data_IF_920358332199
#
_entry.id   IF_920358332199
#
_cell.length_a   1.000
_cell.length_b   1.000
_cell.length_c   1.000
_cell.angle_alpha   90.00
_cell.angle_beta   90.00
_cell.angle_gamma   90.00
#
_symmetry.space_group_name_H-M   'P 1'
#
loop_
_entity.id
_entity.type
_entity.pdbx_description
1 polymer ?
#
# COMPACT_ATOMS: atom_id res chain seq x y z
N UNK A 1 11.98 -11.43 14.25
CA UNK A 1 10.63 -12.24 13.96
C UNK A 1 11.07 -12.30 12.80
N UNK A 2 11.07 -13.84 12.09
CA UNK A 2 11.26 -14.38 11.14
C UNK A 2 9.77 -14.20 10.59
N UNK A 3 9.84 -13.38 9.10
CA UNK A 3 8.86 -13.13 8.24
C UNK A 3 8.68 -14.22 7.27
N UNK A 4 7.88 -14.96 7.33
CA UNK A 4 7.27 -16.00 6.17
C UNK A 4 6.79 -15.12 5.03
N UNK A 5 7.53 -15.04 3.90
CA UNK A 5 6.74 -14.67 2.17
C UNK A 5 5.81 -15.96 2.09
N UNK A 6 4.73 -16.07 1.31
CA UNK A 6 3.93 -17.18 0.83
C UNK A 6 4.15 -16.62 -0.57
N UNK A 7 4.58 -17.37 -1.84
CA UNK A 7 3.87 -16.97 -3.01
C UNK A 7 3.31 -17.94 -3.69
N UNK A 8 1.88 -17.34 -4.51
CA UNK A 8 1.23 -17.68 -5.30
C UNK A 8 1.37 -16.94 -6.56
N UNK A 9 1.47 -17.96 -7.07
CA UNK A 9 1.61 -17.93 -9.02
C UNK A 9 0.37 -17.09 -9.84
N UNK A 10 -0.86 -16.64 -9.30
CA UNK A 10 -1.76 -16.38 -9.30
C UNK A 10 -2.18 -15.32 -8.60
N UNK A 11 -1.64 -15.02 -7.70
CA UNK A 11 -1.68 -13.82 -6.69
C UNK A 11 -0.49 -13.07 -6.47
N UNK A 12 0.53 -13.49 -6.67
CA UNK A 12 2.17 -12.92 -6.06
C UNK A 12 2.52 -13.54 -4.95
N UNK A 13 3.20 -12.88 -4.46
CA UNK A 13 3.72 -12.56 -2.98
C UNK A 13 2.99 -12.10 -1.99
N UNK A 14 2.54 -12.99 -1.14
CA UNK A 14 1.14 -12.49 -0.30
C UNK A 14 2.40 -12.34 0.96
N UNK A 15 2.66 -10.77 1.53
CA UNK A 15 3.31 -10.14 2.86
C UNK A 15 1.67 -9.91 2.99
N UNK A 16 0.16 -9.97 3.57
CA UNK A 16 -0.63 -9.52 4.20
C UNK A 16 0.37 -9.14 5.78
N UNK A 17 0.78 -8.49 5.77
CA UNK A 17 1.18 -8.23 6.98
C UNK A 17 1.12 -6.78 7.56
N UNK A 18 0.05 -5.99 7.18
CA UNK A 18 -0.58 -4.87 8.75
C UNK A 18 0.46 -5.18 9.60
N UNK A 19 1.13 -4.06 10.90
CA UNK A 19 1.73 -3.64 11.44
C UNK A 19 0.54 -4.50 12.47
N UNK A 20 0.26 -5.10 13.13
CA UNK A 20 -1.38 -5.51 14.28
C UNK A 20 -0.54 -4.95 15.60
N UNK A 21 0.29 -4.66 15.52
CA UNK A 21 0.56 -4.25 17.04
C UNK A 21 0.71 -2.82 16.99
N UNK A 22 0.11 -1.79 15.78
CA UNK A 22 0.02 -0.39 15.79
C UNK A 22 -1.30 -0.42 16.12
N UNK A 23 -1.81 0.70 17.02
CA UNK A 23 -2.79 1.40 17.58
C UNK A 23 -3.95 2.07 15.99
N UNK A 24 -3.19 2.47 15.17
CA UNK A 24 -3.50 3.41 14.40
C UNK A 24 -2.47 3.16 13.28
N UNK A 25 -3.17 2.42 11.76
CA UNK A 25 -2.68 2.49 10.47
C UNK A 25 -2.79 3.54 9.61
N UNK A 26 -1.29 3.50 8.95
CA UNK A 26 -1.75 4.47 7.64
C UNK A 26 -2.44 3.23 6.41
N UNK A 27 -2.21 4.15 4.93
CA UNK A 27 -2.33 3.18 3.81
C UNK A 27 -1.46 2.28 3.88
N UNK A 28 -0.35 2.36 4.02
CA UNK A 28 0.40 1.20 3.82
C UNK A 28 0.84 0.12 4.82
N UNK A 29 -0.12 0.36 5.60
CA UNK A 29 -0.27 -1.11 6.72
C UNK A 29 0.89 -0.98 8.06
N UNK A 30 1.42 0.63 7.91
CA UNK A 30 2.20 0.51 9.27
C UNK A 30 1.55 1.65 9.76
N UNK A 31 2.26 1.81 11.50
CA UNK A 31 2.22 2.73 12.43
C UNK A 31 1.88 4.33 11.73
N UNK A 32 0.58 5.46 11.66
CA UNK A 32 0.66 6.78 11.22
C UNK A 32 2.22 7.30 11.77
N UNK A 33 2.51 7.20 13.11
CA UNK A 33 3.30 8.18 13.93
C UNK A 33 3.84 6.79 14.56
N UNK A 34 5.34 6.86 15.41
CA UNK A 34 5.71 6.55 16.48
C UNK A 34 6.30 7.67 17.95
N UNK A 35 5.71 8.82 17.15
CA UNK A 35 5.53 9.63 18.54
C UNK A 35 4.24 9.77 19.46
N UNK A 36 4.75 9.38 20.65
CA UNK A 36 3.94 9.62 21.61
C UNK A 36 2.58 10.64 22.03
N UNK A 37 2.95 11.66 21.61
CA UNK A 37 2.03 13.12 21.70
C UNK A 37 1.11 12.91 20.38
N UNK A 38 1.84 12.26 19.43
CA UNK A 38 0.96 12.31 18.39
C UNK A 38 -0.02 10.61 18.06
N UNK A 39 0.17 9.89 19.16
CA UNK A 39 -0.73 8.76 19.69
C UNK A 39 -1.32 9.09 20.67
N UNK A 40 -1.40 9.57 21.37
CA UNK A 40 -2.12 10.11 22.23
C UNK A 40 -3.09 11.28 21.62
N UNK A 41 -2.63 11.76 20.72
CA UNK A 41 -4.17 12.60 20.33
C UNK A 41 -4.74 12.19 19.29
N UNK A 42 -4.24 11.00 18.55
CA UNK A 42 -4.76 9.78 17.36
C UNK A 42 -6.21 9.31 18.86
N UNK A 43 -5.61 8.52 19.83
CA UNK A 43 -5.84 7.90 20.73
C UNK A 43 -7.06 8.59 21.32
N UNK A 44 -7.31 9.86 21.88
CA UNK A 44 -8.23 10.80 22.32
C UNK A 44 -9.09 11.00 21.13
N UNK A 45 -8.89 11.25 20.01
CA UNK A 45 -9.56 11.67 18.65
C UNK A 45 -10.59 10.50 18.17
N UNK A 46 -10.35 9.01 18.79
CA UNK A 46 -10.91 8.32 18.08
C UNK A 46 -11.85 7.53 19.57
N UNK A 47 -11.46 7.93 20.44
CA UNK A 47 -12.44 7.47 21.63
C UNK A 47 -13.86 8.73 21.60
N UNK A 48 -13.13 9.99 21.02
CA UNK A 48 -14.11 11.15 21.15
C UNK A 48 -15.22 10.74 19.74
N UNK A 49 -14.56 10.10 19.26
CA UNK A 49 -15.48 10.01 17.74
C UNK A 49 -16.53 8.66 17.59
N UNK A 50 -15.77 7.49 18.26
CA UNK A 50 -16.38 6.40 18.57
C UNK A 50 -15.85 5.66 16.92
N UNK A 51 -14.61 5.61 16.48
CA UNK A 51 -14.38 5.12 15.18
C UNK A 51 -14.28 3.92 15.76
N UNK A 52 -13.87 2.97 14.60
CA UNK A 52 -13.87 1.90 14.64
C UNK A 52 -13.22 1.05 14.21
N UNK A 53 -12.75 1.80 12.61
CA UNK A 53 -11.40 1.59 11.60
C UNK A 53 -10.07 2.32 12.33
N UNK A 54 -9.09 1.20 12.13
CA UNK A 54 -7.70 1.35 13.04
C UNK A 54 -7.24 2.64 11.77
N UNK A 55 -7.85 3.02 10.66
CA UNK A 55 -7.01 3.38 9.52
C UNK A 55 -6.40 5.11 9.51
N UNK A 56 -5.93 6.09 9.81
CA UNK A 56 -6.07 7.46 9.11
C UNK A 56 -5.14 7.24 8.21
N UNK A 57 -5.49 8.40 7.16
CA UNK A 57 -5.37 9.01 6.43
C UNK A 57 -4.49 10.16 5.79
N UNK A 58 -3.99 10.51 5.15
CA UNK A 58 -3.54 11.80 5.12
C UNK A 58 -4.31 12.59 3.31
N UNK A 59 -4.40 13.39 3.28
CA UNK A 59 -5.01 14.18 1.96
C UNK A 59 -4.25 13.72 0.64
N UNK A 60 -2.94 13.41 0.67
CA UNK A 60 -2.07 12.76 -0.47
C UNK A 60 -1.87 11.17 -0.28
N UNK A 61 -2.02 10.53 0.51
CA UNK A 61 -2.47 9.32 0.99
C UNK A 61 -3.90 9.60 -0.01
N UNK A 62 -4.72 9.91 0.49
CA UNK A 62 -6.51 9.85 0.09
C UNK A 62 -6.56 10.18 -1.49
N UNK A 63 -5.81 10.85 -2.11
CA UNK A 63 -5.78 11.21 -3.50
C UNK A 63 -5.10 10.70 -4.13
N UNK A 64 -4.02 9.76 -3.66
CA UNK A 64 -3.84 8.69 -4.24
C UNK A 64 -4.52 7.24 -4.77
N UNK A 65 -4.66 7.08 -3.23
CA UNK A 65 -5.35 5.19 -3.61
C UNK A 65 -7.16 5.80 -3.61
N UNK A 66 -7.74 6.84 -3.09
CA UNK A 66 -9.26 6.72 -2.71
C UNK A 66 -10.04 7.66 -4.41
N UNK A 67 -8.60 8.05 -4.88
CA UNK A 67 -9.08 8.49 -6.32
C UNK A 67 -9.90 7.25 -7.52
N UNK A 68 -9.19 6.15 -7.36
CA UNK A 68 -9.71 4.68 -7.99
C UNK A 68 -11.24 4.51 -7.55
N UNK A 69 -12.23 4.41 -8.80
CA UNK A 69 -13.44 4.11 -8.62
C UNK A 69 -13.94 2.69 -8.18
N UNK A 70 -12.88 1.61 -8.06
CA UNK A 70 -13.05 0.71 -7.66
C UNK A 70 -12.51 0.66 -6.16
N UNK A 71 -11.65 1.22 -5.54
CA UNK A 71 -11.29 1.33 -4.26
C UNK A 71 -12.12 2.48 -3.56
N UNK A 72 -12.72 2.86 -3.93
CA UNK A 72 -14.28 3.73 -3.59
C UNK A 72 -15.19 3.39 -3.37
N UNK A 73 -15.78 2.51 -4.21
CA UNK A 73 -16.91 1.64 -4.40
C UNK A 73 -16.80 0.66 -2.96
N UNK A 74 -15.40 -0.21 -3.33
CA UNK A 74 -15.26 -1.27 -2.46
C UNK A 74 -15.17 -0.71 -0.90
N UNK A 75 -14.51 0.10 -0.53
CA UNK A 75 -14.21 0.95 1.05
C UNK A 75 -16.32 1.98 0.88
N UNK A 76 -16.61 2.30 0.11
CA UNK A 76 -18.06 2.61 0.38
C UNK A 76 -17.46 4.28 0.38
N UNK A 77 -16.39 4.70 0.06
CA UNK A 77 -16.36 6.31 -0.16
C UNK A 77 -17.26 7.12 -0.30
N UNK A 78 -17.88 7.89 0.12
CA UNK A 78 -18.64 9.46 0.08
C UNK A 78 -18.01 10.00 -0.94
N UNK A 79 -18.60 10.16 -2.16
CA UNK A 79 -18.22 11.10 -2.97
C UNK A 79 -17.96 12.42 -2.67
N UNK A 80 -19.20 12.88 -2.15
CA UNK A 80 -19.30 14.43 -1.79
C UNK A 80 -18.49 14.58 -0.21
N UNK A 81 -18.39 13.88 0.49
CA UNK A 81 -17.17 14.00 1.57
C UNK A 81 -16.00 13.66 0.86
N UNK A 82 -15.29 13.02 -0.06
CA UNK A 82 -14.21 12.89 -0.78
C UNK A 82 -13.95 13.96 -2.14
N UNK A 83 -14.80 14.85 -2.21
CA UNK A 83 -14.76 16.15 -3.18
C UNK A 83 -14.02 17.09 -2.17
N UNK A 84 -15.13 16.98 -0.87
CA UNK A 84 -14.45 18.16 -0.05
C UNK A 84 -13.09 17.45 1.14
N UNK A 85 -12.62 17.18 0.77
CA UNK A 85 -11.69 16.11 1.92
C UNK A 85 -10.70 17.49 2.52
N UNK A 86 -10.42 18.14 1.34
CA UNK A 86 -9.53 19.11 1.82
C UNK A 86 -10.04 20.16 2.88
N UNK A 87 -11.34 20.39 2.92
CA UNK A 87 -11.74 21.17 4.17
C UNK A 87 -11.82 19.73 5.26
N UNK A 88 -12.43 18.68 4.94
CA UNK A 88 -12.04 17.60 5.93
C UNK A 88 -10.49 17.29 6.64
N UNK A 89 -9.88 18.00 5.80
CA UNK A 89 -7.99 17.62 6.31
C UNK A 89 -7.88 18.96 7.28
N UNK A 90 -8.63 19.91 6.94
CA UNK A 90 -8.45 21.55 7.42
C UNK A 90 -9.25 21.59 8.50
N UNK A 91 -9.82 20.57 8.96
CA UNK A 91 -11.13 20.54 10.30
C UNK A 91 -9.86 20.13 11.42
N UNK A 92 -10.17 20.86 12.20
CA UNK A 92 -9.59 20.31 13.40
C UNK A 92 -10.49 19.77 14.82
N UNK A 93 -11.88 19.29 13.67
CA UNK A 93 -12.77 18.51 14.90
C UNK A 93 -12.99 17.23 14.36
N UNK A 94 -12.17 17.12 12.89
CA UNK A 94 -11.85 15.61 12.80
C UNK A 94 -10.64 15.15 12.50
N UNK A 95 -10.42 16.56 12.06
CA UNK A 95 -8.31 15.57 11.76
C UNK A 95 -7.53 16.02 12.97
N UNK A 96 -5.86 15.32 12.42
CA UNK A 96 -5.41 15.25 14.05
C UNK A 96 -3.58 15.63 13.34
N UNK A 97 -2.77 16.45 13.78
CA UNK A 97 -1.89 16.55 13.34
C UNK A 97 -1.28 15.78 14.05
N UNK A 98 0.09 14.73 13.41
CA UNK A 98 0.76 13.50 13.40
C UNK A 98 2.06 14.05 12.92
N UNK A 99 3.57 13.49 14.02
CA UNK A 99 4.56 13.85 13.48
C UNK A 99 4.94 12.30 12.51
N UNK A 100 5.67 12.06 11.39
CA UNK A 100 6.07 10.84 10.96
C UNK A 100 7.52 11.30 10.40
N UNK A 101 8.83 10.27 10.83
CA UNK A 101 9.66 10.87 10.09
C UNK A 101 10.03 12.39 10.47
N UNK A 102 9.99 13.22 11.19
CA UNK A 102 10.23 14.22 11.89
C UNK A 102 9.17 15.42 10.90
N UNK A 103 8.56 14.66 9.69
CA UNK A 103 7.78 16.03 9.24
C UNK A 103 6.37 15.74 9.60
N UNK A 104 5.65 16.99 9.58
CA UNK A 104 4.31 16.86 10.49
C UNK A 104 3.56 16.98 9.27
N UNK A 105 2.14 15.80 9.58
CA UNK A 105 1.26 15.29 8.19
C UNK A 105 -0.36 15.80 9.20
N UNK A 106 -1.51 16.22 8.90
CA UNK A 106 -2.60 16.09 9.04
C UNK A 106 -3.41 14.66 8.40
N UNK A 107 -3.63 14.12 9.10
CA UNK A 107 -4.89 12.65 9.11
C UNK A 107 -6.26 12.76 9.49
N UNK A 108 -6.81 11.92 8.80
CA UNK A 108 -8.67 11.80 9.38
C UNK A 108 -8.48 10.41 9.38
N UNK A 109 -9.83 9.69 10.55
CA UNK A 109 -10.11 8.69 10.52
C UNK A 109 -10.64 8.37 9.07
N UNK A 110 -10.68 7.20 8.47
CA UNK A 110 -10.94 6.61 6.80
C UNK A 110 -12.90 6.77 7.24
N UNK A 111 -13.24 6.71 8.48
CA UNK A 111 -15.10 6.61 8.69
C UNK A 111 -14.73 8.11 7.98
N UNK A 112 -14.28 9.03 8.48
CA UNK A 112 -14.93 10.18 8.00
C UNK A 112 -15.14 10.60 6.59
N UNK A 113 -14.38 9.80 5.71
CA UNK A 113 -14.57 9.71 3.91
C UNK A 113 -15.51 8.17 3.98
N UNK A 114 -15.82 7.47 4.79
CA UNK A 114 -17.07 6.47 4.19
C UNK A 114 -18.52 6.27 4.47
N UNK A 115 -19.71 5.74 3.98
CA UNK A 115 -20.71 5.93 4.44
C UNK A 115 -21.27 5.06 5.55
N UNK A 116 -22.12 6.13 6.53
CA UNK A 116 -22.27 5.41 7.74
C UNK A 116 -23.19 4.07 7.87
N UNK A 117 -23.56 3.86 6.76
CA UNK A 117 -24.53 2.60 6.34
C UNK A 117 -23.55 0.95 6.38
N UNK A 118 -22.35 1.15 6.40
CA UNK A 118 -21.67 0.28 6.17
C UNK A 118 -21.50 -1.01 7.30
N UNK A 119 -20.86 -2.56 6.63
CA UNK A 119 -20.91 -3.51 7.26
C UNK A 119 -19.22 -3.52 7.86
N UNK A 120 -19.08 -3.40 9.43
CA UNK A 120 -17.97 -3.27 9.57
C UNK A 120 -16.52 -4.39 9.27
N UNK A 121 -17.30 -5.56 8.84
CA UNK A 121 -16.47 -6.27 8.81
C UNK A 121 -15.72 -7.11 6.89
N UNK A 122 -16.96 -6.24 6.20
CA UNK A 122 -16.50 -6.50 4.79
C UNK A 122 -15.59 -4.89 4.64
N UNK A 123 -16.26 -3.91 5.47
CA UNK A 123 -15.15 -2.47 4.84
C UNK A 123 -13.57 -3.53 5.49
N UNK A 124 -13.21 -3.51 7.40
CA UNK A 124 -12.62 -4.23 7.06
C UNK A 124 -11.37 -4.70 6.59
N UNK A 125 -12.37 -5.84 6.06
CA UNK A 125 -11.53 -7.14 5.05
C UNK A 125 -10.93 -5.80 3.98
N UNK A 126 -11.44 -4.76 3.53
CA UNK A 126 -11.10 -4.44 1.82
C UNK A 126 -10.10 -3.28 2.27
N UNK A 127 -9.68 -2.91 4.03
CA UNK A 127 -8.90 -1.95 4.03
C UNK A 127 -7.47 -2.43 4.55
N UNK A 128 -7.45 -4.27 4.81
CA UNK A 128 -6.21 -5.19 4.89
C UNK A 128 -5.83 -5.38 3.49
N UNK A 129 -6.60 -5.57 2.47
CA UNK A 129 -6.57 -5.74 1.31
C UNK A 129 -5.80 -4.23 0.69
N UNK A 130 -6.41 -3.49 0.54
CA UNK A 130 -5.92 -2.25 0.37
C UNK A 130 -4.76 -1.57 0.90
N UNK A 131 -4.63 -1.76 1.93
CA UNK A 131 -3.69 -0.94 2.62
C UNK A 131 -3.18 -2.25 3.72
N UNK A 132 -2.18 -2.88 2.91
CA UNK A 132 -1.53 -4.01 3.13
C UNK A 132 0.27 -3.32 2.94
N UNK A 133 0.85 -3.67 4.14
CA UNK A 133 2.43 -3.34 4.01
C UNK A 133 3.02 -4.29 2.91
N UNK A 134 3.33 -3.37 2.15
CA UNK A 134 3.95 -4.18 0.86
C UNK A 134 4.98 -2.94 0.23
N UNK A 135 6.19 -2.96 -0.25
CA UNK A 135 7.32 -2.86 -0.80
C UNK A 135 7.75 -3.35 -1.80
N UNK A 136 7.52 -3.10 -2.95
CA UNK A 136 8.35 -3.36 -4.22
C UNK A 136 9.58 -3.30 -4.07
N UNK A 137 10.74 -4.41 -4.57
CA UNK A 137 11.75 -4.45 -4.59
C UNK A 137 12.65 -4.58 -6.28
N UNK A 138 13.73 -4.24 -6.37
CA UNK A 138 13.97 -4.10 -7.74
C UNK A 138 14.72 -5.45 -8.06
N UNK A 139 14.65 -6.27 -9.14
CA UNK A 139 15.16 -8.12 -9.17
C UNK A 139 16.67 -7.20 -9.19
N UNK A 140 17.31 -6.61 -9.52
CA UNK A 140 18.69 -6.51 -9.80
C UNK A 140 19.58 -5.82 -8.85
N UNK A 141 18.79 -4.73 -8.33
CA UNK A 141 19.62 -4.30 -6.81
C UNK A 141 19.01 -4.64 -5.43
N UNK A 142 18.31 -5.03 -5.77
CA UNK A 142 17.33 -5.93 -4.37
C UNK A 142 17.33 -5.07 -3.17
N UNK A 143 16.66 -3.39 -4.19
CA UNK A 143 16.24 -2.77 -2.87
C UNK A 143 15.49 -2.08 -3.02
N UNK A 144 14.28 -1.77 -2.08
CA UNK A 144 13.20 -0.83 -2.23
C UNK A 144 13.24 -0.02 -3.88
N UNK A 145 12.33 -0.12 -4.68
CA UNK A 145 11.70 1.45 -5.10
C UNK A 145 11.29 2.23 -4.72
N UNK A 146 11.90 3.94 -5.01
CA UNK A 146 11.25 4.97 -4.77
C UNK A 146 9.97 5.02 -4.37
N UNK A 147 9.38 5.72 -3.48
CA UNK A 147 7.84 6.03 -3.52
C UNK A 147 6.97 6.02 -4.73
N UNK A 148 7.05 7.18 -5.55
CA UNK A 148 6.31 7.19 -6.63
C UNK A 148 6.42 6.11 -7.91
N UNK A 149 7.05 5.12 -8.44
CA UNK A 149 7.30 4.08 -8.92
C UNK A 149 6.46 2.93 -7.75
N UNK A 150 6.95 2.84 -6.19
CA UNK A 150 6.10 1.72 -4.87
C UNK A 150 4.36 2.34 -5.39
N UNK A 151 4.22 3.41 -5.00
CA UNK A 151 3.14 3.93 -5.30
C UNK A 151 2.26 3.51 -6.65
N UNK A 152 2.94 3.51 -7.67
CA UNK A 152 2.38 3.03 -9.31
C UNK A 152 2.13 1.63 -9.23
N UNK A 153 3.07 0.84 -8.77
CA UNK A 153 3.49 -0.66 -8.25
C UNK A 153 2.12 -1.16 -7.49
N UNK A 154 1.64 -0.56 -6.73
CA UNK A 154 0.85 -0.85 -5.49
C UNK A 154 -0.53 -0.48 -6.23
N UNK A 155 -0.51 0.42 -6.82
CA UNK A 155 -1.83 0.76 -7.50
C UNK A 155 -2.06 -0.65 -8.38
N UNK A 156 -1.10 -0.82 -9.74
CA UNK A 156 -1.39 -1.98 -10.66
C UNK A 156 -1.77 -3.17 -10.05
N UNK A 157 -0.82 -3.82 -8.56
CA UNK A 157 -1.25 -5.04 -7.76
C UNK A 157 -2.89 -5.04 -7.13
N UNK A 158 -2.88 -3.47 -6.94
CA UNK A 158 -4.83 -3.77 -6.74
C UNK A 158 -5.68 -3.72 -7.66
N UNK A 159 -5.33 -3.04 -8.93
CA UNK A 159 -6.62 -3.41 -10.09
C UNK A 159 -6.21 -4.93 -10.51
N UNK A 160 -5.21 -5.45 -11.21
CA UNK A 160 -4.97 -6.94 -11.35
C UNK A 160 -5.23 -8.11 -10.21
N UNK A 161 -5.46 -7.59 -8.96
CA UNK A 161 -5.04 -8.58 -7.91
C UNK A 161 -4.45 -9.31 -7.84
N UNK A 162 -3.45 -9.21 -8.33
CA UNK A 162 -2.24 -9.62 -7.94
C UNK A 162 -1.13 -8.67 -7.46
N UNK A 163 -0.46 -8.84 -6.33
CA UNK A 163 -0.08 -9.22 -5.32
C UNK A 163 2.07 -9.07 -5.71
N UNK A 164 2.66 -8.76 -6.72
CA UNK A 164 3.92 -9.06 -6.84
C UNK A 164 4.50 -8.43 -6.14
N UNK A 165 5.63 -8.38 -5.92
CA UNK A 165 6.75 -7.57 -4.74
C UNK A 165 8.13 -7.28 -6.26
N UNK A 166 8.31 -8.53 -6.35
CA UNK A 166 9.29 -7.97 -7.51
C UNK A 166 9.38 -7.56 -8.58
N UNK A 167 9.81 -6.85 -9.04
CA UNK A 167 9.40 -5.92 -10.54
C UNK A 167 11.49 -5.72 -10.91
N UNK A 168 11.23 -5.16 -11.99
CA UNK A 168 12.86 -4.55 -12.95
C UNK A 168 12.40 -4.67 -14.36
N UNK A 169 13.21 -3.97 -14.93
CA UNK A 169 13.35 -4.00 -16.48
C UNK A 169 13.56 -4.90 -17.48
N UNK A 170 13.54 -4.94 -18.61
CA UNK A 170 13.96 -6.07 -19.34
C UNK A 170 15.66 -6.41 -19.09
N UNK A 171 15.84 -5.14 -18.83
CA UNK A 171 17.55 -5.22 -19.02
C UNK A 171 18.12 -5.62 -17.61
N UNK A 172 17.17 -4.92 -16.15
CA UNK A 172 17.69 -5.84 -15.31
C UNK A 172 17.34 -7.04 -14.92
N UNK A 173 16.56 -7.94 -15.15
CA UNK A 173 15.86 -9.20 -15.60
C UNK A 173 17.05 -10.14 -16.40
N UNK A 174 17.37 -9.51 -17.69
CA UNK A 174 18.51 -9.96 -18.15
C UNK A 174 20.04 -9.93 -17.38
N UNK A 175 20.55 -8.92 -16.78
CA UNK A 175 21.42 -8.68 -15.89
C UNK A 175 21.59 -9.63 -14.58
N UNK A 176 20.25 -10.74 -14.05
CA UNK A 176 19.78 -11.27 -12.99
C UNK A 176 20.06 -12.76 -13.87
N UNK A 177 19.91 -12.72 -14.67
CA UNK A 177 20.00 -14.16 -15.76
C UNK A 177 18.79 -14.66 -15.61
N UNK A 178 17.65 -13.69 -15.36
CA UNK A 178 15.97 -14.42 -15.96
C UNK A 178 15.84 -14.13 -16.65
N UNK A 179 15.17 -15.27 -17.37
CA UNK A 179 14.42 -14.91 -18.71
C UNK A 179 12.77 -14.79 -18.53
N UNK A 180 12.41 -13.68 -19.70
CA UNK A 180 11.10 -13.31 -19.50
C UNK A 180 10.20 -13.87 -20.14
N UNK A 181 8.77 -14.37 -19.79
CA UNK A 181 8.11 -14.64 -21.35
C UNK A 181 7.81 -14.13 -22.20
N UNK A 182 7.24 -14.58 -23.59
CA UNK A 182 6.92 -14.00 -24.76
C UNK A 182 6.02 -13.31 -24.24
N UNK A 183 6.23 -11.36 -25.01
CA UNK A 183 5.14 -10.02 -24.70
C UNK A 183 4.41 -10.35 -23.13
N UNK A 184 5.47 -10.16 -22.06
CA UNK A 184 5.44 -9.45 -20.75
C UNK A 184 4.39 -8.56 -20.36
N UNK A 185 3.35 -8.49 -19.84
CA UNK A 185 2.80 -7.30 -19.42
C UNK A 185 3.86 -6.00 -18.81
N UNK A 186 4.12 -5.17 -19.50
CA UNK A 186 4.26 -3.98 -19.07
C UNK A 186 3.41 -2.97 -17.77
N UNK A 187 4.39 -2.56 -16.89
CA UNK A 187 3.75 -1.14 -16.15
C UNK A 187 5.02 -0.35 -16.51
N UNK A 188 4.10 0.86 -16.59
CA UNK A 188 4.93 2.36 -17.03
C UNK A 188 4.49 2.87 -16.14
N UNK A 189 6.03 3.43 -15.25
CA UNK A 189 6.18 4.25 -14.25
C UNK A 189 6.93 5.52 -14.56
N UNK A 190 6.93 6.40 -13.53
CA UNK A 190 7.67 7.90 -13.50
C UNK A 190 8.61 7.29 -11.91
N UNK A 191 9.86 8.00 -11.97
CA UNK A 191 10.33 7.58 -11.01
C UNK A 191 10.26 9.21 -10.42
N UNK A 192 11.21 9.47 -9.13
CA UNK A 192 11.65 10.70 -8.35
C UNK A 192 12.05 12.15 -9.71
N UNK A 193 12.76 11.57 -10.30
CA UNK A 193 12.83 12.61 -11.33
C UNK A 193 12.62 12.64 -13.04
N UNK A 194 11.61 12.15 -12.75
CA UNK A 194 10.42 12.29 -13.64
C UNK A 194 10.97 11.44 -14.67
N UNK A 195 11.39 10.47 -14.94
CA UNK A 195 12.34 9.22 -16.18
C UNK A 195 11.17 8.49 -15.97
N UNK A 196 10.97 7.97 -17.03
CA UNK A 196 9.77 6.49 -17.17
C UNK A 196 10.40 5.46 -17.25
N UNK A 197 9.97 4.56 -16.37
CA UNK A 197 10.57 3.35 -16.45
C UNK A 197 8.79 2.28 -17.06
N UNK A 198 9.55 1.33 -17.57
CA UNK A 198 8.89 0.50 -18.22
C UNK A 198 9.08 -0.93 -17.39
N UNK A 199 8.67 -1.57 -16.06
CA UNK A 199 8.90 -2.60 -15.36
C UNK A 199 7.90 -3.49 -15.71
N UNK A 200 8.10 -4.58 -15.52
CA UNK A 200 8.13 -6.12 -15.74
C UNK A 200 7.98 -7.15 -14.43
N UNK A 201 6.62 -7.71 -13.91
CA UNK A 201 6.75 -8.13 -12.98
C UNK A 201 7.61 -9.25 -12.92
N UNK A 202 7.54 -9.66 -11.73
CA UNK A 202 8.58 -11.40 -11.61
C UNK A 202 7.39 -12.36 -12.21
N UNK A 203 6.19 -12.31 -12.08
CA UNK A 203 5.07 -13.26 -12.63
C UNK A 203 5.18 -12.86 -14.51
N UNK A 204 5.67 -12.29 -15.04
CA UNK A 204 5.93 -11.94 -16.40
C UNK A 204 7.14 -13.25 -16.95
N UNK A 205 7.68 -13.83 -16.46
CA UNK A 205 9.44 -14.41 -16.36
C UNK A 205 8.80 -15.96 -16.69
N UNK A 206 9.78 -16.58 -16.71
CA UNK A 206 9.71 -17.98 -17.05
C UNK A 206 9.71 -18.45 -15.94
N UNK A 207 9.95 -18.16 -14.88
CA UNK A 207 10.21 -19.05 -13.71
C UNK A 207 10.21 -17.75 -12.45
N UNK A 208 9.11 -16.88 -12.47
CA UNK A 208 8.62 -16.31 -11.26
C UNK A 208 9.83 -16.88 -9.98
N UNK A 209 9.06 -18.18 -9.70
CA UNK A 209 9.93 -18.91 -8.43
C UNK A 209 11.35 -18.22 -7.73
N UNK A 210 11.98 -18.22 -8.85
CA UNK A 210 13.67 -18.18 -9.71
C UNK A 210 14.07 -16.69 -8.57
N UNK A 211 13.19 -15.61 -9.28
CA UNK A 211 13.07 -14.28 -8.61
C UNK A 211 12.74 -14.10 -7.31
N UNK A 212 12.14 -14.45 -7.22
CA UNK A 212 11.46 -14.84 -5.76
C UNK A 212 12.61 -15.14 -4.61
N UNK A 213 13.00 -16.10 -4.89
CA UNK A 213 14.64 -17.35 -4.45
C UNK A 213 15.57 -15.95 -4.36
N UNK A 214 15.69 -15.05 -5.40
CA UNK A 214 16.79 -14.69 -5.84
C UNK A 214 16.52 -13.30 -4.56
N UNK A 215 15.35 -12.68 -4.34
CA UNK A 215 15.57 -11.96 -3.34
C UNK A 215 15.14 -11.92 -1.62
N UNK A 216 14.19 -12.96 -1.77
CA UNK A 216 13.77 -13.51 -0.27
C UNK A 216 14.83 -14.43 0.18
N UNK A 217 14.96 -14.46 1.53
CA UNK A 217 16.04 -15.31 1.69
C UNK A 217 15.83 -16.59 2.32
N UNK A 218 15.50 -17.79 1.48
CA UNK A 218 15.56 -18.92 1.62
C UNK A 218 14.56 -19.90 2.84
N UNK A 219 13.25 -19.14 3.07
CA UNK A 219 11.86 -19.70 3.74
C UNK A 219 10.58 -18.98 3.01
N UNK A 220 10.79 -18.75 1.67
CA UNK A 220 9.10 -18.63 1.27
C UNK A 220 8.93 -20.31 0.91
N UNK A 221 7.29 -20.15 0.97
CA UNK A 221 6.70 -21.47 1.12
C UNK A 221 6.07 -21.22 -0.28
N UNK A 222 5.94 -21.63 -1.16
CA UNK A 222 5.13 -21.83 -2.48
C UNK A 222 4.66 -22.96 -2.16
N UNK A 223 3.00 -22.45 -2.88
CA UNK A 223 2.03 -23.87 -2.99
C UNK A 223 1.60 -22.70 -4.41
#
# INVERSE_FOLDING_TARGET
MREAVYVDVNQGDVKTVVDFRAPFLSVCGTAVSTDAASLEALQQRHLNRNYRLPFWISNSEATFLLNFPYVKRALSIDHTLFERRSHLFANDAVAVSVLDGGASKRVVNLEELTRKDMDFETTIRYCFYFFRLFEPINVATRQPFDKYVTNRIRLESVMSKCWCSIWGTAEDYAAAGIPLRDDPLDLVAVDLFGNELTLISAMGTVSPQDCFSQVYPSKAIFE
#
